data_IF_929501261195
#
_entry.id   IF_929501261195
#
_cell.length_a   1.000
_cell.length_b   1.000
_cell.length_c   1.000
_cell.angle_alpha   90.00
_cell.angle_beta   90.00
_cell.angle_gamma   90.00
#
_symmetry.space_group_name_H-M   'P 1'
#
loop_
_entity.id
_entity.type
_entity.pdbx_description
1 polymer ?
#
# COMPACT_ATOMS: atom_id res chain seq x y z
N UNK A 1 9.44 18.85 -24.49
CA UNK A 1 10.15 19.24 -22.89
C UNK A 1 9.69 17.33 -22.61
N UNK A 2 10.34 16.33 -22.57
CA UNK A 2 10.01 14.96 -21.74
C UNK A 2 10.21 15.21 -20.46
N UNK A 3 9.19 15.39 -19.35
CA UNK A 3 9.20 15.49 -17.84
C UNK A 3 9.69 14.07 -17.74
N UNK A 4 11.10 13.67 -17.38
CA UNK A 4 11.27 12.59 -17.00
C UNK A 4 10.86 12.62 -15.28
N UNK A 5 10.10 12.01 -14.69
CA UNK A 5 10.15 11.41 -13.50
C UNK A 5 11.41 11.69 -12.85
N UNK A 6 11.27 11.68 -11.68
CA UNK A 6 12.86 12.42 -10.88
C UNK A 6 13.13 10.67 -10.15
N UNK A 7 12.63 9.45 -10.58
CA UNK A 7 13.16 8.71 -9.95
C UNK A 7 14.58 8.22 -8.89
N UNK A 8 15.21 9.34 -9.02
CA UNK A 8 16.63 9.11 -7.73
C UNK A 8 16.01 9.71 -6.18
N UNK A 9 15.31 8.97 -6.39
CA UNK A 9 15.57 9.37 -4.13
C UNK A 9 16.61 8.80 -3.99
N UNK A 10 16.91 9.52 -3.00
CA UNK A 10 18.14 8.96 -2.28
C UNK A 10 17.95 8.38 -0.80
N UNK A 11 17.37 6.99 -1.24
CA UNK A 11 17.61 6.05 -0.10
C UNK A 11 18.53 5.24 -0.24
N UNK A 12 18.66 4.28 1.03
CA UNK A 12 19.44 3.83 1.03
C UNK A 12 19.10 2.63 1.74
N UNK A 13 19.43 1.11 0.60
CA UNK A 13 18.61 0.12 1.36
C UNK A 13 19.80 -0.67 2.39
N UNK A 14 18.94 -0.93 3.71
CA UNK A 14 20.47 -1.00 4.87
C UNK A 14 19.69 -2.42 5.49
N UNK A 15 20.74 -2.84 6.34
CA UNK A 15 20.36 -4.11 6.85
C UNK A 15 18.51 -4.27 7.88
N UNK A 16 18.37 -5.37 7.17
CA UNK A 16 16.93 -5.01 8.54
C UNK A 16 17.17 -5.46 10.09
N UNK A 17 16.57 -4.11 10.33
CA UNK A 17 16.72 -3.62 11.83
C UNK A 17 16.12 -4.82 12.89
N UNK A 18 14.77 -5.49 12.26
CA UNK A 18 13.93 -6.71 13.14
C UNK A 18 14.44 -8.07 13.30
N UNK A 19 15.56 -7.82 12.06
CA UNK A 19 16.28 -9.34 12.16
C UNK A 19 15.47 -10.47 13.43
N UNK A 20 15.44 -10.08 14.67
CA UNK A 20 15.56 -11.12 15.60
C UNK A 20 14.08 -11.56 16.04
N UNK A 21 13.39 -10.47 15.13
CA UNK A 21 11.74 -11.31 15.40
C UNK A 21 11.28 -11.77 14.17
N UNK A 22 10.59 -12.91 14.65
CA UNK A 22 10.08 -14.50 13.69
C UNK A 22 9.22 -13.68 12.52
N UNK A 23 8.74 -12.75 12.66
CA UNK A 23 7.94 -12.03 11.57
C UNK A 23 8.65 -11.24 10.97
N UNK A 24 9.64 -11.09 11.00
CA UNK A 24 10.60 -9.93 9.86
C UNK A 24 11.94 -11.00 9.40
N UNK A 25 11.82 -11.85 9.96
CA UNK A 25 13.64 -12.54 10.34
C UNK A 25 13.79 -12.75 8.58
N UNK A 26 13.03 -12.98 7.85
CA UNK A 26 12.69 -13.59 5.96
C UNK A 26 13.22 -12.41 5.27
N UNK A 27 13.00 -11.12 6.11
CA UNK A 27 13.54 -9.99 5.48
C UNK A 27 15.29 -9.56 5.61
N UNK A 28 15.89 -9.18 4.04
CA UNK A 28 17.17 -8.72 4.70
C UNK A 28 17.49 -7.08 3.69
N UNK A 29 15.95 -6.13 3.36
CA UNK A 29 16.20 -5.60 3.20
C UNK A 29 15.61 -4.58 3.45
N UNK A 30 15.69 -3.63 3.93
CA UNK A 30 15.06 -2.27 5.13
C UNK A 30 15.49 -0.55 4.25
N UNK A 31 14.29 -0.27 3.81
CA UNK A 31 14.50 1.47 3.89
C UNK A 31 12.89 2.04 4.83
N UNK A 32 13.48 2.88 5.42
CA UNK A 32 12.90 3.43 6.00
C UNK A 32 12.99 5.13 5.37
N UNK A 33 11.03 5.48 5.17
CA UNK A 33 10.71 6.52 4.08
C UNK A 33 10.52 7.59 4.65
N UNK A 34 10.96 9.12 5.09
CA UNK A 34 10.88 9.91 5.79
C UNK A 34 10.43 9.76 6.80
N UNK A 35 11.09 8.89 7.43
CA UNK A 35 10.71 8.33 9.24
C UNK A 35 9.24 7.82 9.62
N UNK A 36 8.08 7.82 8.77
CA UNK A 36 7.15 6.88 8.91
C UNK A 36 6.48 5.79 8.56
N UNK A 37 7.10 5.14 6.74
CA UNK A 37 6.97 4.16 6.30
C UNK A 37 8.00 3.52 6.29
N UNK A 38 7.64 2.23 6.51
CA UNK A 38 9.01 1.06 6.14
C UNK A 38 8.85 0.24 5.29
N UNK A 39 9.76 0.34 4.27
CA UNK A 39 9.49 -1.19 3.34
C UNK A 39 11.03 -2.47 3.22
N UNK A 40 9.95 -3.19 3.74
CA UNK A 40 10.70 -4.99 4.10
C UNK A 40 10.86 -5.66 2.81
N UNK A 41 11.94 -5.86 2.40
CA UNK A 41 12.04 -6.84 1.20
C UNK A 41 13.05 -7.99 1.26
N UNK A 42 12.66 -9.44 0.92
CA UNK A 42 13.45 -10.59 0.60
C UNK A 42 14.93 -10.07 -0.33
N UNK A 43 15.72 -10.87 -0.11
CA UNK A 43 17.02 -10.98 -0.70
C UNK A 43 17.34 -10.58 -2.36
N UNK A 44 15.99 -11.70 -2.65
CA UNK A 44 15.79 -11.68 -4.10
C UNK A 44 15.30 -11.09 -4.74
N UNK A 45 14.71 -9.87 -4.35
CA UNK A 45 14.27 -8.86 -4.72
C UNK A 45 15.35 -7.95 -5.82
N UNK A 46 14.94 -7.04 -6.69
CA UNK A 46 15.96 -6.56 -6.74
C UNK A 46 15.92 -5.20 -6.15
N UNK A 47 17.29 -4.43 -5.94
CA UNK A 47 17.58 -3.01 -5.22
C UNK A 47 16.65 -1.62 -6.35
N UNK A 48 16.98 -2.14 -7.57
CA UNK A 48 15.94 -1.15 -8.15
C UNK A 48 14.29 -1.54 -7.89
N UNK A 49 13.76 -2.31 -7.48
CA UNK A 49 12.16 -2.52 -6.92
C UNK A 49 12.05 -2.13 -5.66
N UNK A 50 12.91 -2.34 -4.81
CA UNK A 50 12.47 -1.75 -3.37
C UNK A 50 13.11 -0.75 -3.14
N UNK A 51 14.03 0.40 -4.33
CA UNK A 51 13.69 1.53 -4.26
C UNK A 51 12.78 2.48 -5.25
N UNK A 52 12.35 1.32 -5.88
CA UNK A 52 10.88 1.96 -6.45
C UNK A 52 9.75 2.14 -5.28
N UNK A 53 9.03 1.15 -4.67
CA UNK A 53 8.36 0.78 -3.82
C UNK A 53 8.69 2.16 -2.92
N UNK A 54 10.16 2.69 -2.28
CA UNK A 54 10.12 3.62 -1.16
C UNK A 54 10.16 4.94 -2.41
N UNK A 55 10.28 5.45 -3.33
CA UNK A 55 10.14 6.15 -3.84
C UNK A 55 8.69 6.41 -4.34
N UNK A 56 7.67 5.75 -4.74
CA UNK A 56 6.59 6.05 -4.89
C UNK A 56 6.04 5.81 -3.25
N UNK A 57 6.04 5.85 -2.11
CA UNK A 57 6.06 6.16 -1.20
C UNK A 57 6.21 7.39 -0.60
N UNK A 58 7.54 8.11 -0.80
CA UNK A 58 7.99 9.08 -1.02
C UNK A 58 6.87 10.28 -1.14
N UNK A 59 6.97 9.96 -2.68
CA UNK A 59 6.15 10.84 -3.66
C UNK A 59 4.73 11.31 -3.18
N UNK A 60 4.01 10.04 -2.72
CA UNK A 60 2.49 10.28 -2.05
C UNK A 60 2.61 10.65 -0.64
N UNK A 61 3.68 10.91 -0.27
CA UNK A 61 3.44 11.30 1.50
C UNK A 61 4.20 12.80 1.61
N UNK A 62 4.97 13.53 0.46
CA UNK A 62 5.99 14.53 0.07
C UNK A 62 5.57 14.94 -1.11
N UNK A 63 4.21 15.56 -1.80
CA UNK A 63 4.05 16.12 -2.87
C UNK A 63 4.83 16.83 -3.08
N UNK A 64 5.64 17.58 -2.71
CA UNK A 64 6.21 19.64 -3.09
C UNK A 64 8.08 19.04 -3.55
N UNK A 65 8.46 17.48 -2.60
CA UNK A 65 9.84 17.01 -2.72
C UNK A 65 10.49 17.99 -1.88
N UNK A 66 10.63 18.56 -0.59
CA UNK A 66 10.92 19.06 0.22
C UNK A 66 11.71 18.19 0.84
N UNK A 67 11.24 17.27 1.39
CA UNK A 67 11.68 15.92 2.10
C UNK A 67 11.26 16.09 3.77
N UNK A 68 9.99 16.52 3.30
CA UNK A 68 8.89 16.80 4.55
C UNK A 68 7.33 15.90 3.82
N UNK A 69 6.98 14.89 5.37
CA UNK A 69 5.96 14.66 4.66
C UNK A 69 5.15 15.87 4.29
N UNK A 70 4.12 16.62 3.43
CA UNK A 70 3.07 17.23 3.65
C UNK A 70 1.81 17.33 4.63
N UNK A 71 1.46 16.10 5.29
CA UNK A 71 0.17 16.24 6.63
C UNK A 71 1.18 15.82 7.56
N UNK A 72 1.28 16.33 8.90
CA UNK A 72 2.02 16.09 10.07
C UNK A 72 1.36 15.26 10.81
N UNK A 73 -0.18 15.25 10.28
CA UNK A 73 -0.96 14.08 11.06
C UNK A 73 -1.20 12.47 10.77
N UNK A 74 -0.80 12.52 9.06
CA UNK A 74 -0.25 11.60 8.36
C UNK A 74 1.02 10.79 8.70
N UNK A 75 1.87 11.67 8.85
CA UNK A 75 3.20 11.58 9.52
C UNK A 75 3.26 10.62 10.96
N UNK A 76 2.31 11.58 11.51
CA UNK A 76 2.52 11.17 13.21
C UNK A 76 1.83 9.44 13.28
N UNK A 77 0.49 9.56 12.64
CA UNK A 77 -0.31 8.67 12.83
C UNK A 77 0.44 7.29 11.71
N UNK A 78 1.47 7.10 10.61
CA UNK A 78 1.67 6.06 9.83
C UNK A 78 3.11 5.73 11.09
N UNK A 79 3.60 6.79 11.40
CA UNK A 79 4.84 6.54 12.33
C UNK A 79 4.12 5.66 13.82
N UNK A 80 3.28 6.07 14.18
CA UNK A 80 2.50 5.32 15.71
C UNK A 80 2.20 4.03 15.20
N UNK A 81 1.44 3.99 14.26
CA UNK A 81 1.16 2.56 13.83
C UNK A 81 2.44 1.27 12.82
N UNK A 82 3.26 2.08 12.90
CA UNK A 82 4.29 1.35 12.11
C UNK A 82 4.15 1.15 10.90
N UNK A 83 3.71 1.68 10.34
CA UNK A 83 3.07 1.55 8.44
C UNK A 83 4.23 0.77 7.67
N UNK A 84 4.48 0.07 6.79
CA UNK A 84 5.03 -1.01 6.59
C UNK A 84 4.42 -1.65 5.16
N UNK A 85 5.47 -1.85 3.95
CA UNK A 85 5.28 -2.44 3.15
C UNK A 85 6.22 -3.70 2.66
N UNK A 86 5.72 -4.89 3.23
CA UNK A 86 6.12 -6.13 2.71
C UNK A 86 6.61 -6.36 1.37
N UNK A 87 7.49 -6.77 1.05
CA UNK A 87 7.74 -6.83 -0.82
C UNK A 87 8.45 -8.49 -0.96
N UNK A 88 7.20 -9.20 -0.86
CA UNK A 88 7.82 -10.96 -0.86
C UNK A 88 8.02 -11.10 -2.73
N UNK A 89 8.22 -12.14 -2.76
CA UNK A 89 8.90 -13.14 -4.25
C UNK A 89 7.74 -13.27 -5.38
N UNK A 90 6.69 -14.28 -4.37
CA UNK A 90 5.11 -14.45 -4.81
C UNK A 90 4.43 -14.74 -3.54
N UNK A 91 3.22 -14.52 -3.76
CA UNK A 91 1.95 -15.40 -3.44
C UNK A 91 1.93 -16.54 -2.59
N UNK A 92 2.36 -16.87 -0.97
CA UNK A 92 2.42 -18.26 -0.17
C UNK A 92 3.48 -19.04 -0.60
N UNK A 93 4.25 -17.77 -0.48
CA UNK A 93 5.90 -18.17 -0.12
C UNK A 93 6.32 -17.97 1.72
N UNK A 94 7.14 -19.07 1.43
CA UNK A 94 7.35 -19.21 2.80
C UNK A 94 8.23 -17.96 3.87
N UNK A 95 7.96 -17.21 3.29
CA UNK A 95 8.52 -15.31 4.03
C UNK A 95 6.64 -14.65 4.47
N UNK A 96 6.09 -14.85 3.68
CA UNK A 96 5.00 -14.93 3.26
C UNK A 96 4.31 -15.22 4.70
N UNK A 97 4.04 -16.59 4.68
CA UNK A 97 3.56 -17.40 5.86
C UNK A 97 4.32 -17.20 6.86
N UNK A 98 5.76 -16.82 7.33
CA UNK A 98 6.02 -16.61 8.02
C UNK A 98 5.59 -15.17 9.06
N UNK A 99 5.69 -14.61 8.02
CA UNK A 99 5.13 -12.99 8.38
C UNK A 99 3.88 -12.67 8.84
N UNK A 100 3.02 -13.86 8.71
CA UNK A 100 1.25 -13.44 8.61
C UNK A 100 1.55 -14.50 9.80
N UNK A 101 1.99 -15.34 9.99
CA UNK A 101 1.76 -16.23 11.43
C UNK A 101 2.29 -15.44 12.70
N UNK A 102 3.20 -14.84 12.72
CA UNK A 102 4.32 -13.85 13.66
C UNK A 102 3.27 -12.61 13.47
N UNK A 103 3.17 -12.03 12.62
CA UNK A 103 2.87 -10.38 12.82
C UNK A 103 1.44 -9.99 13.65
N UNK A 104 1.41 -9.21 14.58
CA UNK A 104 0.50 -9.18 15.11
C UNK A 104 0.82 -7.57 15.07
N UNK A 105 0.74 -6.96 14.49
CA UNK A 105 0.61 -5.39 14.23
C UNK A 105 -0.31 -4.73 13.54
N UNK A 106 -0.76 -3.80 13.38
CA UNK A 106 -1.96 -2.75 12.30
C UNK A 106 -1.11 -1.64 11.11
N UNK A 107 0.33 -2.44 11.15
CA UNK A 107 1.12 -1.07 9.95
C UNK A 107 0.64 -1.82 9.19
N UNK A 108 0.27 -2.89 8.37
CA UNK A 108 0.26 -3.51 7.21
C UNK A 108 -1.52 -3.35 6.86
N UNK A 109 -1.64 -3.09 5.91
CA UNK A 109 -3.18 -2.96 4.83
C UNK A 109 -2.77 -3.75 3.51
N UNK A 110 -1.70 -3.56 2.56
CA UNK A 110 -1.51 -4.40 1.62
C UNK A 110 0.03 -4.98 1.47
N UNK A 111 0.30 -6.03 0.41
CA UNK A 111 1.80 -7.00 0.50
C UNK A 111 2.02 -6.69 -1.00
N UNK A 112 3.06 -6.60 -1.67
CA UNK A 112 3.70 -6.45 -2.81
C UNK A 112 4.29 -7.74 -3.30
N UNK A 113 3.79 -8.44 -4.32
CA UNK A 113 4.70 -9.61 -5.57
C UNK A 113 5.85 -8.76 -6.20
N UNK A 114 6.99 -9.50 -5.85
CA UNK A 114 8.09 -9.22 -7.37
C UNK A 114 7.92 -8.98 -8.58
N UNK A 115 6.67 -9.06 -9.00
CA UNK A 115 6.29 -9.55 -10.16
C UNK A 115 5.22 -8.36 -10.58
N UNK A 116 4.96 -7.80 -9.59
CA UNK A 116 3.56 -7.28 -10.08
C UNK A 116 4.36 -5.63 -9.96
N UNK A 117 5.57 -5.03 -9.21
CA UNK A 117 6.52 -4.24 -9.27
C UNK A 117 7.37 -3.78 -10.90
N UNK A 118 6.41 -2.85 -11.59
CA UNK A 118 7.39 -2.30 -12.75
C UNK A 118 8.14 -0.72 -12.58
N UNK A 119 9.04 -0.49 -12.28
CA UNK A 119 9.36 0.44 -12.40
C UNK A 119 9.69 1.67 -13.57
N UNK A 120 9.64 0.58 -14.32
CA UNK A 120 9.73 1.50 -15.98
C UNK A 120 7.81 2.04 -16.51
N UNK A 121 6.96 1.14 -15.51
CA UNK A 121 5.75 2.07 -15.67
C UNK A 121 5.23 2.27 -14.53
N UNK A 122 5.46 3.35 -13.57
CA UNK A 122 5.12 3.66 -12.61
C UNK A 122 3.35 4.10 -12.55
N UNK A 123 2.81 3.07 -11.99
CA UNK A 123 1.05 3.16 -11.53
C UNK A 123 0.39 3.11 -12.77
N UNK A 124 0.99 2.26 -13.79
CA UNK A 124 0.15 1.71 -15.04
C UNK A 124 -0.67 0.47 -14.49
N UNK A 125 -1.90 0.45 -14.62
CA UNK A 125 -2.71 -0.83 -14.15
C UNK A 125 -2.75 -2.02 -15.11
N UNK A 126 -1.83 -3.21 -14.37
CA UNK A 126 -2.06 -4.22 -14.62
C UNK A 126 0.18 -4.52 -15.11
N UNK A 127 0.59 -3.61 -14.89
CA UNK A 127 2.28 -3.53 -15.03
C UNK A 127 2.72 -3.25 -13.52
N UNK A 128 2.35 -2.35 -12.74
CA UNK A 128 2.81 -1.98 -11.71
C UNK A 128 2.19 -1.54 -10.55
N UNK A 129 1.49 -2.41 -9.67
CA UNK A 129 0.60 -2.22 -8.50
C UNK A 129 1.70 -1.59 -7.30
N UNK A 130 2.85 -1.36 -7.42
CA UNK A 130 3.21 -0.58 -6.14
C UNK A 130 2.42 0.74 -5.68
N UNK A 131 1.94 1.75 -6.70
CA UNK A 131 1.51 2.85 -6.60
C UNK A 131 -0.32 2.37 -5.41
N UNK A 132 -0.93 1.41 -6.12
CA UNK A 132 -2.16 0.86 -5.45
C UNK A 132 -2.03 0.52 -3.98
N UNK A 133 -0.71 -0.60 -4.02
CA UNK A 133 -0.43 -1.07 -2.74
C UNK A 133 -0.35 -0.53 -1.52
N UNK A 134 0.24 0.78 -2.25
CA UNK A 134 1.24 1.73 -1.03
C UNK A 134 0.28 2.64 -1.00
N UNK A 135 -0.41 2.98 -1.83
CA UNK A 135 -1.89 4.01 -1.17
C UNK A 135 -2.90 3.14 -0.33
N UNK A 136 -3.23 1.92 -0.59
CA UNK A 136 -3.86 1.18 0.45
C UNK A 136 -3.44 1.00 1.49
N UNK A 137 -2.09 0.71 2.09
CA UNK A 137 -1.68 1.49 3.03
C UNK A 137 -1.86 2.71 3.90
N UNK A 138 -0.96 3.61 2.83
CA UNK A 138 -1.50 4.81 3.45
C UNK A 138 -2.56 5.21 4.04
N UNK A 139 -3.81 4.59 2.75
CA UNK A 139 -4.83 5.09 3.56
C UNK A 139 -5.71 4.70 4.82
N UNK A 140 -5.41 3.00 4.73
CA UNK A 140 -6.20 1.86 5.69
C UNK A 140 -5.67 2.56 7.50
N UNK A 141 -3.95 2.44 7.40
CA UNK A 141 -3.22 2.92 8.59
C UNK A 141 -3.29 4.08 8.56
N UNK A 142 -3.23 5.09 8.08
CA UNK A 142 -3.30 6.82 8.24
C UNK A 142 -4.85 7.17 8.24
N UNK A 143 -4.65 6.99 6.65
CA UNK A 143 -6.46 8.12 6.83
C UNK A 143 -7.50 7.48 7.13
N UNK A 144 -7.92 6.12 7.58
CA UNK A 144 -9.16 5.41 8.36
C UNK A 144 -9.05 5.96 9.49
N UNK A 145 -8.09 6.30 9.79
CA UNK A 145 -8.20 6.41 11.39
C UNK A 145 -7.62 7.83 11.67
N UNK A 146 -7.16 8.71 11.27
CA UNK A 146 -7.44 10.50 11.08
C UNK A 146 -8.30 11.15 10.64
N UNK A 147 -8.96 10.22 9.72
CA UNK A 147 -10.14 11.07 8.81
C UNK A 147 -11.21 10.20 8.43
N UNK A 148 -12.09 9.51 9.09
CA UNK A 148 -12.75 8.50 9.37
C UNK A 148 -14.02 8.79 8.65
N UNK A 149 -14.57 10.27 8.81
CA UNK A 149 -15.62 11.00 8.33
C UNK A 149 -15.19 10.84 6.51
N UNK A 150 -14.37 10.56 6.27
CA UNK A 150 -13.85 10.61 4.50
C UNK A 150 -13.33 9.33 4.30
N UNK A 151 -12.39 8.60 4.88
CA UNK A 151 -12.42 7.05 4.65
C UNK A 151 -12.63 5.85 5.13
N UNK A 152 -13.72 5.92 6.24
CA UNK A 152 -13.75 4.62 6.88
C UNK A 152 -14.63 4.35 5.58
N UNK A 153 -14.04 2.49 6.03
CA UNK A 153 -14.21 1.93 4.92
C UNK A 153 -15.81 0.71 5.23
N UNK A 154 -16.24 1.14 6.29
CA UNK A 154 -17.85 0.07 6.23
C UNK A 154 -19.03 1.11 5.95
N UNK A 155 -20.07 0.42 5.24
CA UNK A 155 -21.11 0.72 4.52
C UNK A 155 -21.70 2.04 5.08
N UNK A 156 -22.10 3.27 4.41
CA UNK A 156 -22.43 4.50 4.75
C UNK A 156 -21.81 5.38 5.95
N UNK A 157 -20.18 4.80 5.82
CA UNK A 157 -19.62 5.46 7.03
C UNK A 157 -18.66 6.68 6.83
N UNK A 158 -18.24 7.37 5.38
CA UNK A 158 -17.40 8.16 4.86
C UNK A 158 -18.04 8.54 3.38
N UNK A 159 -17.33 9.55 2.86
CA UNK A 159 -17.25 9.86 1.34
C UNK A 159 -16.88 8.76 0.90
N UNK A 160 -15.99 7.94 1.05
CA UNK A 160 -15.16 7.40 0.00
C UNK A 160 -16.37 5.69 0.22
N UNK A 161 -17.36 4.86 1.07
CA UNK A 161 -18.22 4.34 1.12
C UNK A 161 -19.15 4.68 0.29
N UNK A 162 -19.52 6.22 0.31
CA UNK A 162 -20.81 6.96 -0.69
C UNK A 162 -20.64 7.04 -2.03
N UNK A 163 -19.23 7.03 -2.13
CA UNK A 163 -18.77 7.36 -3.83
C UNK A 163 -18.59 6.15 -4.50
N UNK A 164 -18.38 5.19 -3.58
CA UNK A 164 -18.19 4.23 -4.14
C UNK A 164 -19.54 3.28 -4.29
N UNK A 165 -20.87 3.32 -3.12
CA UNK A 165 -21.87 2.81 -3.76
C UNK A 165 -22.64 3.49 -4.69
N UNK A 166 -21.97 5.11 -5.30
CA UNK A 166 -22.48 5.44 -6.49
C UNK A 166 -21.94 5.18 -7.92
N UNK A 167 -20.37 4.74 -7.71
CA UNK A 167 -19.80 4.17 -8.79
C UNK A 167 -20.19 2.49 -9.24
N UNK A 168 -20.81 1.97 -7.91
CA UNK A 168 -21.70 0.75 -8.63
C UNK A 168 -23.23 0.93 -8.94
N UNK A 169 -23.51 2.02 -9.02
CA UNK A 169 -24.95 2.13 -9.51
C UNK A 169 -25.68 1.45 -7.94
N UNK A 170 -25.17 1.76 -6.88
CA UNK A 170 -26.13 1.13 -6.01
C UNK A 170 -24.73 0.38 -4.37
N UNK A 171 -25.50 -0.14 -3.28
CA UNK A 171 -24.74 -0.69 -2.37
C UNK A 171 -24.68 -1.88 -2.68
N UNK A 172 -23.42 -2.73 -2.59
CA UNK A 172 -23.49 -3.83 -2.80
C UNK A 172 -22.10 -4.46 -1.29
N UNK A 173 -22.63 -5.39 -0.47
CA UNK A 173 -21.67 -5.86 0.63
C UNK A 173 -21.03 -7.13 0.41
N UNK A 174 -21.21 -7.80 -0.76
CA UNK A 174 -20.25 -8.48 -1.80
C UNK A 174 -20.31 -8.14 -2.87
N UNK A 175 -19.49 -8.81 -3.49
CA UNK A 175 -19.67 -8.31 -5.17
C UNK A 175 -20.57 -9.54 -5.90
N UNK A 176 -21.32 -8.22 -6.69
CA UNK A 176 -23.02 -8.91 -6.94
C UNK A 176 -22.28 -9.91 -8.58
N UNK A 177 -23.71 -10.55 -8.67
CA UNK A 177 -23.83 -11.50 -10.33
C UNK A 177 -23.33 -10.61 -11.12
N UNK A 178 -24.20 -9.24 -11.50
CA UNK A 178 -23.83 -8.51 -12.21
C UNK A 178 -24.05 -6.90 -11.60
N UNK A 179 -23.06 -6.22 -12.07
CA UNK A 179 -23.47 -4.34 -11.47
C UNK A 179 -24.78 -3.74 -12.40
N UNK A 180 -25.06 -2.71 -12.29
CA UNK A 180 -25.84 -2.13 -13.26
C UNK A 180 -25.47 -1.79 -14.76
N UNK A 181 -25.75 -1.78 -15.95
CA UNK A 181 -24.96 -1.27 -16.98
C UNK A 181 -24.25 -0.03 -16.84
N UNK A 182 -24.95 1.06 -15.75
CA UNK A 182 -24.15 2.48 -16.05
C UNK A 182 -22.97 2.51 -14.65
N UNK A 183 -22.93 1.30 -14.17
CA UNK A 183 -21.64 1.45 -13.43
C UNK A 183 -20.40 1.22 -14.04
N UNK A 184 -19.77 2.21 -13.27
CA UNK A 184 -18.31 2.48 -13.41
C UNK A 184 -17.24 1.69 -12.47
N UNK A 185 -17.60 1.66 -11.88
CA UNK A 185 -16.50 0.66 -10.83
C UNK A 185 -16.69 -0.44 -10.40
N UNK A 186 -16.37 -1.47 -11.19
CA UNK A 186 -16.85 -3.31 -10.93
C UNK A 186 -15.01 -4.21 -10.37
N UNK A 187 -15.90 -4.73 -9.66
CA UNK A 187 -15.06 -5.58 -8.74
C UNK A 187 -15.47 -7.08 -9.34
N UNK A 188 -13.99 -7.98 -9.77
CA UNK A 188 -14.12 -9.36 -9.99
C UNK A 188 -13.69 -10.78 -8.83
N UNK A 189 -13.27 -9.99 -7.79
CA UNK A 189 -12.83 -10.98 -6.89
C UNK A 189 -13.81 -11.44 -5.82
N UNK A 190 -14.87 -12.92 -5.87
CA UNK A 190 -15.56 -12.64 -5.28
C UNK A 190 -15.43 -13.04 -3.71
N UNK A 191 -14.15 -13.47 -3.30
CA UNK A 191 -13.63 -13.24 -1.69
C UNK A 191 -14.02 -12.25 -1.29
N UNK A 192 -13.77 -10.74 -1.98
CA UNK A 192 -13.39 -9.47 -1.28
C UNK A 192 -15.21 -9.07 -0.73
N UNK A 193 -15.01 -8.39 0.14
CA UNK A 193 -16.25 -7.92 1.12
C UNK A 193 -16.38 -5.61 1.08
N UNK A 194 -17.27 -5.91 1.68
CA UNK A 194 -17.42 -4.43 1.00
C UNK A 194 -16.20 -3.28 1.84
N UNK A 195 -15.34 -3.82 3.02
CA UNK A 195 -13.97 -2.63 3.18
C UNK A 195 -13.00 -3.12 1.85
N UNK A 196 -12.69 -4.16 1.92
CA UNK A 196 -11.58 -4.44 0.61
C UNK A 196 -12.14 -4.15 -0.87
N UNK A 197 -13.47 -3.71 -1.31
CA UNK A 197 -13.91 -3.73 -2.66
C UNK A 197 -13.40 -1.94 -1.98
N UNK A 198 -13.86 -1.19 -0.92
CA UNK A 198 -13.67 0.45 -0.63
C UNK A 198 -12.41 0.90 -0.65
N UNK A 199 -11.64 0.03 -0.30
CA UNK A 199 -9.80 0.31 -0.31
C UNK A 199 -9.19 0.87 -1.86
N UNK A 200 -9.83 -0.37 -3.17
CA UNK A 200 -9.69 -0.34 -4.01
C UNK A 200 -9.83 1.32 -5.43
#
# INVERSE_FOLDING_TARGET
MLLHAQNEVCFEIVENPNAGDPAFQCFSKYINVLGCFEVYAQQNISDEKVLHVAAVAAELLDNDEDGVVDDEALFNELQYQQALMPVFTYDGNSCMDDFEDHYDGDGVSAVLFRNEIDPTQPGHWGDDATVEEVLHTINHVGHVSIYPDIFDLSPNSSIISDAMDIARGGQFIEVPNNYPEDAWYHYDDWTCDYECMAIE
#
